data_IF_222743185289
#
_entry.id   IF_222743185289
#
_cell.length_a   1.000
_cell.length_b   1.000
_cell.length_c   1.000
_cell.angle_alpha   90.00
_cell.angle_beta   90.00
_cell.angle_gamma   90.00
#
_symmetry.space_group_name_H-M   'P 1'
#
loop_
_entity.id
_entity.type
_entity.pdbx_description
1 polymer ?
#
# COMPACT_ATOMS: atom_id res chain seq x y z
N UNK A 1 -29.85 9.12 10.43
CA UNK A 1 -29.66 7.75 10.90
C UNK A 1 -28.00 7.42 10.80
N UNK A 2 -27.13 7.11 12.18
CA UNK A 2 -25.82 7.31 11.95
C UNK A 2 -25.50 5.87 11.60
N UNK A 3 -24.35 6.04 10.56
CA UNK A 3 -24.04 4.26 10.27
C UNK A 3 -23.11 4.20 10.52
N UNK A 4 -22.14 2.96 10.82
CA UNK A 4 -20.92 2.74 11.53
C UNK A 4 -20.29 1.44 10.85
N UNK A 5 -19.11 1.87 10.01
CA UNK A 5 -18.16 0.98 9.51
C UNK A 5 -17.03 0.57 10.62
N UNK A 6 -16.74 -0.40 10.75
CA UNK A 6 -16.12 -0.76 11.73
C UNK A 6 -14.88 -2.08 11.03
N UNK A 7 -13.36 -1.45 11.67
CA UNK A 7 -12.45 -2.66 10.90
C UNK A 7 -13.12 -3.61 11.81
N UNK A 8 -12.87 -5.12 11.03
CA UNK A 8 -13.08 -6.33 11.85
C UNK A 8 -11.86 -6.79 12.71
N UNK A 9 -10.45 -5.79 12.29
CA UNK A 9 -9.22 -6.32 12.91
C UNK A 9 -8.68 -5.14 13.77
N UNK A 10 -7.71 -4.61 14.09
CA UNK A 10 -7.37 -4.04 15.16
C UNK A 10 -7.21 -2.42 14.27
N UNK A 11 -6.68 -2.68 13.20
CA UNK A 11 -6.32 -0.72 12.92
C UNK A 11 -6.34 -1.19 11.54
N UNK A 12 -6.74 -0.01 10.28
CA UNK A 12 -6.73 0.22 9.07
C UNK A 12 -5.91 -0.94 8.52
N UNK A 13 -4.15 -0.34 9.06
CA UNK A 13 -3.35 -0.84 8.29
C UNK A 13 -3.01 -2.48 8.73
N UNK A 14 -3.63 -2.85 9.77
CA UNK A 14 -3.65 -4.67 9.91
C UNK A 14 -4.55 -5.21 9.16
N UNK A 15 -5.68 -4.33 8.78
CA UNK A 15 -6.63 -5.37 7.89
C UNK A 15 -5.87 -5.13 6.38
N UNK A 16 -5.25 -4.01 6.44
CA UNK A 16 -4.13 -3.74 4.80
C UNK A 16 -3.21 -5.01 4.85
N UNK A 17 -2.73 -4.96 5.71
CA UNK A 17 -1.64 -6.05 5.63
C UNK A 17 -2.42 -7.76 5.55
N UNK A 18 -3.51 -8.04 6.45
CA UNK A 18 -3.93 -9.30 6.05
C UNK A 18 -4.87 -9.12 4.85
N UNK A 19 -4.82 -8.17 3.70
CA UNK A 19 -5.71 -8.13 2.87
C UNK A 19 -5.05 -8.60 1.45
N UNK A 20 -6.08 -8.59 0.15
CA UNK A 20 -5.47 -8.91 -1.12
C UNK A 20 -4.06 -7.97 -1.24
N UNK A 21 -4.16 -6.78 -0.65
CA UNK A 21 -3.20 -5.74 -0.78
C UNK A 21 -1.72 -5.81 -0.10
N UNK A 22 -1.93 -6.86 0.76
CA UNK A 22 -1.01 -7.31 1.81
C UNK A 22 0.63 -7.08 1.24
N UNK A 23 1.15 -7.19 -0.28
CA UNK A 23 2.25 -7.46 -0.66
C UNK A 23 2.77 -5.85 -1.24
N UNK A 24 2.18 -5.13 -1.48
CA UNK A 24 1.96 -4.09 -1.78
C UNK A 24 2.20 -2.97 -0.46
N UNK A 25 1.68 -3.15 0.37
CA UNK A 25 0.84 -2.86 1.66
C UNK A 25 2.47 -3.02 2.44
N UNK A 26 3.77 -3.94 2.70
CA UNK A 26 4.81 -4.42 3.05
C UNK A 26 5.64 -3.82 1.92
N UNK A 27 5.86 -3.63 0.67
CA UNK A 27 6.27 -2.49 0.15
C UNK A 27 6.72 -0.88 0.50
N UNK A 28 5.34 -0.67 0.57
CA UNK A 28 5.24 0.83 0.79
C UNK A 28 5.50 0.96 2.37
N UNK A 29 5.53 0.06 3.23
CA UNK A 29 6.13 0.60 4.28
C UNK A 29 7.73 0.88 4.77
N UNK A 30 8.16 0.00 3.52
CA UNK A 30 9.59 -0.31 3.73
C UNK A 30 10.07 1.39 2.48
N UNK A 31 9.21 1.82 1.42
CA UNK A 31 9.18 2.67 0.64
C UNK A 31 9.16 4.33 1.78
N UNK A 32 8.69 4.10 2.57
CA UNK A 32 7.83 5.34 3.71
C UNK A 32 9.23 5.28 4.73
N UNK A 33 9.59 4.13 5.37
CA UNK A 33 10.73 4.18 5.70
C UNK A 33 11.94 4.76 5.26
N UNK A 34 12.27 4.92 4.08
CA UNK A 34 13.44 5.18 3.48
C UNK A 34 12.79 6.63 3.02
N UNK A 35 11.83 7.36 2.58
CA UNK A 35 11.28 8.33 2.92
C UNK A 35 11.45 9.35 3.57
N UNK A 36 11.42 8.97 4.64
CA UNK A 36 10.61 9.82 6.04
C UNK A 36 11.68 10.66 6.43
N UNK A 37 13.15 10.53 5.96
CA UNK A 37 13.97 11.37 6.02
C UNK A 37 14.05 12.70 5.09
N UNK A 38 13.42 12.64 3.32
CA UNK A 38 13.11 13.41 2.27
C UNK A 38 12.56 14.68 3.19
N UNK A 39 12.83 15.99 2.97
CA UNK A 39 11.70 17.09 3.70
C UNK A 39 11.17 17.82 2.96
N UNK A 40 10.80 17.40 1.65
CA UNK A 40 10.06 18.42 0.84
C UNK A 40 9.02 17.71 -0.41
N UNK A 41 9.26 16.13 -0.67
CA UNK A 41 8.50 15.58 -1.93
C UNK A 41 8.41 14.51 -1.26
N UNK A 42 7.67 13.20 -1.74
CA UNK A 42 7.80 11.89 -1.55
C UNK A 42 8.84 11.34 -3.10
N UNK A 43 9.88 10.50 -2.29
CA UNK A 43 10.72 10.49 -4.00
C UNK A 43 11.52 9.26 -3.49
N UNK A 44 11.83 8.35 -4.17
CA UNK A 44 13.18 7.44 -4.60
C UNK A 44 13.93 7.48 -5.21
N UNK A 45 15.22 6.97 -5.51
CA UNK A 45 16.03 7.08 -6.45
C UNK A 45 15.76 5.66 -6.71
N UNK A 46 15.62 4.90 -7.61
CA UNK A 46 16.42 3.35 -8.38
C UNK A 46 16.70 2.36 -7.26
N UNK A 47 17.84 3.23 -6.91
CA UNK A 47 18.85 2.93 -5.86
C UNK A 47 17.96 2.30 -4.71
N UNK A 48 17.14 3.44 -3.85
CA UNK A 48 16.37 3.32 -2.69
C UNK A 48 15.19 1.77 -2.99
N UNK A 49 14.62 2.01 -3.99
CA UNK A 49 13.56 1.23 -4.53
C UNK A 49 14.00 -0.25 -4.45
N UNK A 50 15.23 -0.53 -4.95
CA UNK A 50 15.93 -1.83 -5.20
C UNK A 50 16.20 -2.33 -3.43
N UNK A 51 16.51 -1.38 -2.68
CA UNK A 51 17.17 -1.32 -1.53
C UNK A 51 16.13 -2.30 -0.49
N UNK A 52 14.41 -1.33 -0.75
CA UNK A 52 13.49 -1.58 -0.05
C UNK A 52 12.67 -2.89 -0.60
N UNK A 53 13.39 -3.11 -2.14
CA UNK A 53 12.83 -4.94 -2.65
C UNK A 53 13.12 -5.69 -1.78
N UNK A 54 14.48 -5.22 -1.79
CA UNK A 54 15.34 -6.48 -1.08
C UNK A 54 15.09 -6.70 0.11
N UNK A 55 14.80 -5.57 1.25
CA UNK A 55 14.41 -5.78 2.55
C UNK A 55 13.34 -6.48 2.53
N UNK A 56 12.09 -6.58 1.95
CA UNK A 56 10.97 -6.66 1.54
C UNK A 56 11.10 -8.06 1.30
N UNK A 57 11.82 -8.33 0.36
CA UNK A 57 11.97 -10.04 -0.04
C UNK A 57 12.57 -10.97 0.67
N UNK A 58 13.90 -10.22 1.49
CA UNK A 58 14.03 -11.12 2.59
C UNK A 58 13.41 -11.41 4.18
N UNK A 59 12.41 -10.33 4.40
CA UNK A 59 12.12 -10.42 5.30
C UNK A 59 10.65 -11.36 5.20
N UNK A 60 10.15 -11.73 3.65
CA UNK A 60 8.96 -12.12 3.06
C UNK A 60 9.51 -14.11 3.48
N UNK A 61 10.92 -14.16 3.08
CA UNK A 61 11.05 -15.28 3.34
C UNK A 61 11.68 -15.75 4.53
N UNK A 62 11.87 -14.56 4.99
CA UNK A 62 12.42 -15.03 6.77
C UNK A 62 10.88 -15.48 7.48
N UNK A 63 9.51 -14.85 6.92
CA UNK A 63 8.38 -15.60 7.52
C UNK A 63 7.27 -16.15 6.63
N UNK A 64 8.21 -17.20 5.76
CA UNK A 64 7.25 -17.76 4.79
C UNK A 64 6.09 -19.22 5.18
N UNK A 65 7.20 -19.10 6.45
CA UNK A 65 6.79 -20.61 7.73
C UNK A 65 4.91 -20.31 8.29
N UNK A 66 5.05 -18.75 8.35
CA UNK A 66 4.26 -18.25 9.39
C UNK A 66 3.02 -17.59 8.30
N UNK A 67 2.21 -18.04 9.44
CA UNK A 67 0.88 -17.91 9.55
C UNK A 67 0.21 -16.13 8.71
N UNK A 68 -1.05 -15.81 7.80
CA UNK A 68 -0.67 -14.78 7.35
C UNK A 68 -1.06 -13.72 8.59
N UNK A 69 -2.04 -13.94 9.45
CA UNK A 69 -1.70 -13.36 10.60
C UNK A 69 -0.74 -12.75 11.44
N UNK A 70 0.47 -13.70 11.26
CA UNK A 70 1.60 -13.26 12.28
C UNK A 70 2.61 -12.53 11.15
N UNK A 71 2.19 -12.86 9.65
CA UNK A 71 3.25 -12.15 8.67
C UNK A 71 2.14 -10.90 8.47
N UNK A 72 1.27 -10.29 8.82
CA UNK A 72 0.54 -9.34 8.83
C UNK A 72 0.86 -8.54 10.27
N UNK A 73 0.87 -9.00 11.18
CA UNK A 73 1.51 -8.57 12.26
C UNK A 73 2.73 -7.97 12.65
N UNK A 74 3.62 -8.68 11.83
CA UNK A 74 4.87 -7.89 11.23
C UNK A 74 5.40 -7.00 10.62
N UNK A 75 4.37 -6.83 9.48
CA UNK A 75 4.23 -6.03 8.51
C UNK A 75 3.56 -4.83 9.42
N UNK A 76 2.73 -5.05 10.21
CA UNK A 76 2.38 -3.55 11.08
C UNK A 76 3.19 -3.18 12.03
N UNK A 77 3.86 -4.10 12.74
CA UNK A 77 5.08 -4.01 13.83
C UNK A 77 5.88 -3.03 13.40
N UNK A 78 6.64 -3.16 11.72
CA UNK A 78 7.42 -2.45 11.20
C UNK A 78 7.06 -0.88 10.86
N UNK A 79 6.01 -0.35 11.55
CA UNK A 79 5.36 0.91 11.17
C UNK A 79 5.76 1.56 12.25
N UNK A 80 5.48 0.61 13.94
CA UNK A 80 5.35 0.76 15.18
C UNK A 80 6.88 1.31 15.37
N UNK A 81 7.72 -0.11 15.09
CA UNK A 81 9.52 0.34 15.54
C UNK A 81 10.06 1.77 15.36
N UNK A 82 9.18 2.90 14.28
CA UNK A 82 9.79 3.84 14.16
C UNK A 82 9.61 5.32 14.89
N UNK A 83 9.59 4.91 16.05
CA UNK A 83 9.76 5.55 17.67
C UNK A 83 10.07 7.30 16.75
N UNK A 84 8.93 8.15 17.21
CA UNK A 84 9.32 9.61 17.48
C UNK A 84 9.21 10.20 16.10
N UNK A 85 8.42 9.35 15.24
CA UNK A 85 8.18 9.67 13.73
C UNK A 85 6.86 10.36 13.26
N UNK A 86 6.20 11.19 13.60
CA UNK A 86 4.89 11.63 13.47
C UNK A 86 5.17 11.91 11.55
N UNK A 87 4.16 11.00 11.25
CA UNK A 87 3.50 11.14 9.51
C UNK A 87 4.14 10.22 8.39
N UNK A 88 4.95 8.81 9.21
CA UNK A 88 5.26 7.40 8.70
C UNK A 88 3.78 6.79 8.10
N UNK A 89 2.74 6.96 8.81
CA UNK A 89 1.37 6.26 8.36
C UNK A 89 1.13 7.08 6.95
N UNK A 90 1.32 8.15 7.02
CA UNK A 90 0.64 9.60 5.93
C UNK A 90 1.85 8.89 4.73
N UNK A 91 2.63 8.47 5.06
CA UNK A 91 3.52 8.52 3.65
C UNK A 91 3.66 7.15 3.14
N UNK A 92 3.26 5.93 4.09
CA UNK A 92 2.96 4.90 3.77
C UNK A 92 1.60 4.59 2.91
N UNK A 93 0.88 5.61 3.42
CA UNK A 93 -0.46 5.61 2.72
C UNK A 93 -0.46 6.01 1.77
N UNK A 94 0.90 7.17 0.94
CA UNK A 94 0.97 7.39 -0.18
C UNK A 94 1.95 6.64 -1.52
N UNK A 95 2.96 5.91 -0.55
CA UNK A 95 3.61 4.98 -1.00
C UNK A 95 2.84 3.54 -1.75
N UNK A 96 1.44 3.26 -1.18
CA UNK A 96 1.02 2.64 -1.61
C UNK A 96 0.15 2.88 -2.39
N UNK A 97 -0.71 4.31 -2.73
CA UNK A 97 -1.39 4.57 -3.61
C UNK A 97 -0.37 5.10 -4.93
N UNK A 98 0.24 5.43 -4.68
CA UNK A 98 2.07 5.58 -6.06
C UNK A 98 1.78 3.70 -6.58
N UNK A 99 2.19 2.59 -5.40
CA UNK A 99 2.36 1.71 -5.77
C UNK A 99 1.18 0.89 -6.77
N UNK A 100 0.01 0.97 -6.34
CA UNK A 100 -1.56 1.12 -6.91
C UNK A 100 -1.27 1.18 -8.23
N UNK A 101 -1.47 2.63 -8.70
CA UNK A 101 -1.44 3.58 -9.52
C UNK A 101 -0.67 3.04 -10.85
N UNK A 102 1.18 2.73 -10.31
CA UNK A 102 1.55 2.09 -10.96
C UNK A 102 1.46 1.10 -11.81
N UNK A 103 1.01 0.11 -10.76
CA UNK A 103 0.88 -1.59 -11.05
C UNK A 103 -1.19 -1.45 -11.87
N UNK A 104 -1.34 -0.88 -12.01
CA UNK A 104 -2.60 -0.08 -12.38
C UNK A 104 -2.79 0.62 -14.35
N UNK A 105 -1.56 0.90 -14.17
CA UNK A 105 -1.01 1.91 -15.38
C UNK A 105 -0.59 1.32 -16.88
N UNK A 106 -0.65 1.86 -17.76
CA UNK A 106 0.02 1.52 -18.97
C UNK A 106 1.43 2.05 -18.81
N UNK A 107 2.62 1.31 -18.38
CA UNK A 107 3.79 1.97 -18.26
C UNK A 107 4.90 1.57 -19.79
N UNK A 108 5.10 2.60 -20.09
CA UNK A 108 5.69 1.94 -21.42
C UNK A 108 7.48 1.50 -21.20
N UNK A 109 7.86 0.65 -21.69
CA UNK A 109 8.82 -0.08 -21.56
C UNK A 109 10.47 1.32 -21.58
N UNK A 110 10.86 0.63 -20.70
CA UNK A 110 12.06 1.95 -19.80
C UNK A 110 11.72 2.63 -19.10
N UNK A 111 10.87 3.08 -18.80
CA UNK A 111 10.22 3.95 -17.69
C UNK A 111 10.90 3.86 -15.86
N UNK A 112 11.86 4.55 -15.51
CA UNK A 112 12.48 3.77 -14.09
C UNK A 112 11.59 4.14 -13.27
N UNK A 113 11.39 3.00 -11.94
CA UNK A 113 10.82 2.58 -11.02
C UNK A 113 10.51 3.99 -10.58
N UNK A 114 11.19 4.93 -10.42
CA UNK A 114 11.43 5.82 -9.17
C UNK A 114 10.34 6.95 -10.05
N UNK A 115 9.67 6.95 -11.13
CA UNK A 115 8.58 7.90 -11.65
C UNK A 115 7.42 6.95 -11.18
N UNK A 116 7.34 6.04 -10.10
CA UNK A 116 6.10 5.93 -9.89
C UNK A 116 5.84 7.06 -8.53
N UNK A 117 6.89 7.46 -7.72
CA UNK A 117 6.69 8.74 -7.06
C UNK A 117 6.90 9.90 -7.57
N UNK A 118 6.46 10.03 -8.86
CA UNK A 118 6.71 11.26 -9.13
C UNK A 118 5.05 11.77 -9.66
N UNK A 119 4.38 13.48 -9.63
CA UNK A 119 3.32 13.95 -9.85
C UNK A 119 2.95 13.00 -11.06
N UNK A 120 4.14 13.11 -12.37
CA UNK A 120 3.52 12.40 -13.30
C UNK A 120 3.09 11.17 -13.76
N UNK A 121 3.20 10.19 -12.89
CA UNK A 121 2.73 9.04 -13.17
C UNK A 121 1.03 9.24 -13.41
N UNK A 122 0.36 10.57 -12.94
CA UNK A 122 -1.26 10.64 -13.61
C UNK A 122 -0.80 11.11 -14.95
N UNK A 123 -0.30 11.53 -15.80
CA UNK A 123 0.21 11.02 -16.79
C UNK A 123 -0.17 9.87 -17.65
N UNK A 124 0.25 8.97 -17.21
CA UNK A 124 0.17 7.30 -17.73
C UNK A 124 -1.32 6.95 -17.72
N UNK A 125 -1.92 6.19 -18.68
CA UNK A 125 -3.03 5.86 -19.06
C UNK A 125 -3.11 4.69 -18.17
N UNK A 126 -4.54 4.85 -17.53
CA UNK A 126 -4.70 3.55 -16.73
C UNK A 126 -5.18 2.24 -17.60
N UNK A 127 -4.28 1.01 -17.18
CA UNK A 127 -4.60 -0.25 -17.93
C UNK A 127 -6.21 -0.67 -17.36
N UNK A 128 -7.14 -0.40 -17.80
CA UNK A 128 -8.36 -0.84 -17.88
C UNK A 128 -8.25 -2.26 -17.52
N UNK A 129 -7.92 -3.19 -17.90
CA UNK A 129 -7.93 -4.75 -17.60
C UNK A 129 -7.45 -5.20 -16.08
N UNK A 130 -6.23 -4.57 -15.80
CA UNK A 130 -5.19 -4.40 -14.33
C UNK A 130 -6.12 -3.95 -13.14
N UNK A 131 -6.94 -2.51 -13.47
CA UNK A 131 -7.43 -1.56 -12.86
C UNK A 131 -9.04 -2.57 -12.34
N UNK A 132 -9.35 -3.14 -13.21
CA UNK A 132 -10.79 -3.80 -12.97
C UNK A 132 -10.58 -5.05 -11.89
N UNK A 133 -9.22 -5.39 -12.59
CA UNK A 133 -8.50 -6.62 -11.51
C UNK A 133 -8.63 -6.63 -9.81
N UNK A 134 -7.88 -5.19 -9.95
CA UNK A 134 -8.00 -4.43 -8.60
C UNK A 134 -9.06 -4.65 -7.87
N UNK A 135 -9.70 -3.85 -8.47
CA UNK A 135 -11.18 -3.15 -7.87
C UNK A 135 -11.83 -4.38 -7.41
N UNK A 136 -11.99 -5.53 -8.07
CA UNK A 136 -12.65 -6.73 -8.46
C UNK A 136 -12.10 -7.64 -6.88
N UNK A 137 -10.61 -7.53 -6.74
CA UNK A 137 -9.91 -7.80 -5.96
C UNK A 137 -10.21 -7.27 -4.40
N UNK A 138 -10.08 -5.87 -4.27
CA UNK A 138 -10.34 -5.44 -3.26
C UNK A 138 -12.13 -5.46 -2.71
N UNK A 139 -13.03 -5.20 -3.70
CA UNK A 139 -14.08 -5.57 -3.56
C UNK A 139 -14.67 -6.67 -2.88
N UNK A 140 -14.51 -7.72 -3.28
CA UNK A 140 -14.01 -9.36 -2.74
C UNK A 140 -13.51 -9.18 -1.49
N UNK A 141 -12.58 -8.60 -0.76
CA UNK A 141 -11.80 -8.80 -0.03
C UNK A 141 -12.44 -8.81 1.24
N UNK A 142 -12.18 -9.79 2.41
CA UNK A 142 -13.13 -9.79 3.39
C UNK A 142 -12.61 -8.85 4.44
N UNK A 143 -11.48 -8.02 4.85
CA UNK A 143 -10.81 -7.78 5.41
C UNK A 143 -11.46 -5.92 4.76
N UNK A 144 -11.14 -5.76 3.69
CA UNK A 144 -11.36 -4.35 3.10
C UNK A 144 -12.47 -3.62 3.40
N UNK A 145 -13.77 -4.83 2.87
CA UNK A 145 -15.19 -4.87 2.58
C UNK A 145 -15.62 -3.92 3.04
N UNK A 146 -15.70 -3.06 4.66
CA UNK A 146 -16.09 -2.37 5.64
C UNK A 146 -15.24 -0.77 4.82
N UNK A 147 -14.30 -0.95 4.31
CA UNK A 147 -14.09 0.52 3.52
C UNK A 147 -14.82 0.37 2.63
N UNK A 148 -15.14 0.07 1.82
CA UNK A 148 -15.56 -0.20 0.04
C UNK A 148 -17.12 0.74 0.78
N UNK A 149 -17.70 -0.42 1.79
CA UNK A 149 -18.93 -0.27 1.64
C UNK A 149 -19.38 1.22 2.69
N UNK A 150 -18.49 1.74 3.40
CA UNK A 150 -18.67 2.91 3.77
C UNK A 150 -18.43 4.26 2.47
N UNK A 151 -17.33 3.82 1.77
CA UNK A 151 -17.35 4.84 0.05
C UNK A 151 -18.71 4.54 -0.87
N UNK A 152 -18.97 3.58 -0.91
CA UNK A 152 -20.53 3.43 -1.31
C UNK A 152 -21.62 4.06 -0.91
N UNK A 153 -21.58 3.98 0.40
CA UNK A 153 -22.52 4.40 1.48
C UNK A 153 -22.65 6.05 0.90
N UNK A 154 -21.35 6.67 1.20
CA UNK A 154 -20.87 8.28 0.91
C UNK A 154 -21.52 8.67 -0.18
N UNK A 155 -20.78 7.69 -0.86
CA UNK A 155 -21.21 7.88 -2.81
C UNK A 155 -22.72 7.79 -3.15
N UNK A 156 -23.68 7.46 -2.30
CA UNK A 156 -25.31 7.53 -2.49
C UNK A 156 -25.59 5.78 -3.46
N UNK A 157 -24.56 5.17 -3.42
CA UNK A 157 -24.28 3.44 -4.63
C UNK A 157 -25.57 2.55 -3.27
N UNK A 158 -25.56 2.63 -1.93
CA UNK A 158 -26.02 1.63 -1.32
C UNK A 158 -27.38 2.78 -0.24
#
# INVERSE_FOLDING_TARGET
>A
SVHAFVSPRWTLEYCIAMSCLSKEFHRAVHFGKKILHARDYISLTNAKIQEADNDTAAEFEHWKDLSRAERAYNIYSLMLDSEGRSGLKAIVAQCLSSLIRWNTSEIPDGVPQEKMFDLDLYRFKADGSKRDEMRRAIEGDPYLKYIVDAIKYAAGVV
#
